data_IF_696325815516
#
_entry.id   IF_696325815516
#
_cell.length_a   1.000
_cell.length_b   1.000
_cell.length_c   1.000
_cell.angle_alpha   90.00
_cell.angle_beta   90.00
_cell.angle_gamma   90.00
#
_symmetry.space_group_name_H-M   'P 1'
#
loop_
_entity.id
_entity.type
_entity.pdbx_description
1 polymer ?
#
# COMPACT_ATOMS: atom_id res chain seq x y z
N UNK A 1 9.58 -28.69 6.32
CA UNK A 1 10.37 -27.68 4.58
C UNK A 1 10.56 -26.65 5.62
N UNK A 2 11.85 -25.78 5.80
CA UNK A 2 12.56 -25.09 6.48
C UNK A 2 11.72 -23.81 6.32
N UNK A 3 10.80 -22.99 7.54
CA UNK A 3 9.97 -21.35 7.05
C UNK A 3 11.21 -20.88 6.48
N UNK A 4 10.47 -20.05 5.34
CA UNK A 4 11.22 -18.99 4.14
C UNK A 4 11.39 -17.98 5.10
N UNK A 5 12.37 -17.60 5.82
CA UNK A 5 13.00 -16.00 6.52
C UNK A 5 13.00 -15.40 5.39
N UNK A 6 12.35 -14.22 5.27
CA UNK A 6 12.16 -12.90 4.21
C UNK A 6 13.74 -12.29 4.87
N UNK A 7 14.12 -11.59 3.43
CA UNK A 7 15.35 -10.61 3.82
C UNK A 7 14.52 -9.51 4.88
N UNK A 8 15.41 -8.76 5.73
CA UNK A 8 14.83 -7.76 6.01
C UNK A 8 14.29 -6.37 5.12
N UNK A 9 13.25 -6.16 5.48
CA UNK A 9 12.72 -5.22 4.49
C UNK A 9 13.37 -3.86 4.28
N UNK A 10 13.39 -3.56 2.93
CA UNK A 10 14.53 -2.20 2.56
C UNK A 10 13.58 -1.56 1.89
N UNK A 11 13.86 -0.32 1.36
CA UNK A 11 12.81 0.31 0.18
C UNK A 11 14.11 1.16 0.02
N UNK A 12 14.92 1.00 -1.35
CA UNK A 12 15.42 1.25 -2.42
C UNK A 12 15.12 2.01 -3.62
N UNK A 13 15.11 3.04 -4.25
CA UNK A 13 14.84 4.21 -5.32
C UNK A 13 15.17 3.31 -6.45
N UNK A 14 14.39 2.47 -7.27
CA UNK A 14 14.84 1.77 -8.40
C UNK A 14 13.73 2.78 -9.60
N UNK A 15 14.51 2.08 -11.08
CA UNK A 15 13.18 2.56 -12.18
C UNK A 15 13.07 1.25 -12.89
N UNK A 16 11.62 1.12 -13.31
CA UNK A 16 11.24 0.37 -13.95
C UNK A 16 10.97 0.99 -15.59
N UNK A 17 11.65 0.73 -17.03
CA UNK A 17 10.86 1.36 -17.72
C UNK A 17 11.51 2.85 -17.31
N UNK A 18 10.23 3.83 -17.72
CA UNK A 18 10.50 5.28 -17.43
C UNK A 18 9.89 5.22 -16.22
N UNK A 19 9.11 4.52 -15.15
CA UNK A 19 8.85 4.96 -13.89
C UNK A 19 9.29 4.84 -12.75
N UNK A 20 9.94 5.69 -12.41
CA UNK A 20 10.75 5.82 -10.95
C UNK A 20 9.74 5.54 -9.77
N UNK A 21 10.22 4.73 -8.79
CA UNK A 21 9.61 3.74 -8.03
C UNK A 21 10.73 3.69 -6.26
N UNK A 22 9.85 3.35 -5.32
CA UNK A 22 10.62 2.61 -4.31
C UNK A 22 10.49 1.11 -4.20
N UNK A 23 11.41 0.34 -4.28
CA UNK A 23 11.27 -0.89 -4.55
C UNK A 23 11.91 -1.92 -3.52
N UNK A 24 11.70 -3.45 -3.03
CA UNK A 24 12.70 -4.13 -2.22
C UNK A 24 12.70 -5.39 -3.40
N UNK A 25 14.03 -5.03 -4.19
CA UNK A 25 14.60 -6.26 -5.09
C UNK A 25 14.82 -7.62 -3.98
N UNK A 26 15.51 -7.37 -2.79
CA UNK A 26 16.17 -8.35 -1.90
C UNK A 26 14.86 -9.39 -1.47
N UNK A 27 13.40 -9.00 -1.38
CA UNK A 27 12.13 -9.17 -1.43
C UNK A 27 11.57 -10.16 -2.86
N UNK A 28 12.16 -9.64 -3.96
CA UNK A 28 11.58 -10.29 -5.11
C UNK A 28 12.53 -11.78 -5.46
N UNK A 29 13.42 -11.07 -5.00
CA UNK A 29 14.23 -12.68 -4.98
C UNK A 29 14.21 -13.62 -4.24
N UNK A 30 13.77 -13.36 -2.97
CA UNK A 30 13.10 -14.72 -2.14
C UNK A 30 12.18 -15.20 -2.21
N UNK A 31 11.09 -14.39 -2.32
CA UNK A 31 9.73 -14.84 -2.61
C UNK A 31 8.85 -14.63 -3.91
N UNK A 32 9.22 -14.04 -4.56
CA UNK A 32 8.22 -13.89 -5.97
C UNK A 32 7.26 -12.38 -5.96
N UNK A 33 7.79 -12.12 -4.92
CA UNK A 33 6.59 -11.03 -4.44
C UNK A 33 7.38 -9.25 -4.78
N UNK A 34 7.33 -8.67 -6.36
CA UNK A 34 7.18 -7.38 -6.10
C UNK A 34 6.30 -6.08 -5.92
N UNK A 35 7.21 -5.51 -4.95
CA UNK A 35 6.37 -4.64 -4.65
C UNK A 35 6.65 -3.13 -5.20
N UNK A 36 6.12 -2.06 -5.65
CA UNK A 36 6.45 -0.78 -5.88
C UNK A 36 5.48 0.59 -4.78
N UNK A 37 6.07 1.54 -4.44
CA UNK A 37 5.14 2.73 -4.35
C UNK A 37 5.95 4.06 -5.54
N UNK A 38 5.12 4.36 -6.32
CA UNK A 38 4.87 5.23 -7.47
C UNK A 38 5.92 6.51 -6.51
N UNK A 39 6.31 7.42 -7.82
CA UNK A 39 6.46 8.67 -7.98
C UNK A 39 5.35 9.39 -8.43
N UNK A 40 5.07 10.26 -8.78
CA UNK A 40 4.41 11.36 -9.82
C UNK A 40 4.86 11.24 -11.26
N UNK A 41 5.88 10.53 -11.11
CA UNK A 41 6.94 10.93 -12.85
C UNK A 41 6.37 9.45 -13.77
N UNK A 42 6.89 9.72 -14.82
CA UNK A 42 6.82 8.56 -15.91
C UNK A 42 5.12 8.06 -16.42
N UNK A 43 4.40 8.98 -16.48
CA UNK A 43 3.23 8.95 -17.54
C UNK A 43 2.86 9.90 -18.00
N UNK A 44 1.49 9.90 -18.50
CA UNK A 44 1.19 10.59 -19.97
C UNK A 44 -0.28 11.98 -19.26
N UNK A 45 -0.60 11.72 -18.02
CA UNK A 45 -1.56 12.80 -17.87
C UNK A 45 -0.85 14.49 -17.61
N UNK A 46 -1.82 15.38 -17.15
CA UNK A 46 -0.79 16.82 -17.95
C UNK A 46 -1.87 17.27 -16.72
N UNK A 47 -1.11 18.80 -16.08
CA UNK A 47 -1.50 19.55 -15.30
C UNK A 47 -1.26 19.28 -13.80
N UNK A 48 -2.62 19.90 -12.99
CA UNK A 48 -2.23 19.06 -11.45
C UNK A 48 -2.20 17.02 -11.47
N UNK A 49 -2.35 16.80 -12.47
CA UNK A 49 -2.34 15.04 -12.81
C UNK A 49 -0.96 15.17 -13.27
N UNK A 50 -0.06 15.78 -13.77
CA UNK A 50 1.22 15.63 -14.05
C UNK A 50 2.23 14.64 -13.30
N UNK A 51 2.70 13.59 -13.28
CA UNK A 51 2.20 12.89 -15.04
C UNK A 51 1.44 11.59 -14.86
N UNK A 52 2.02 10.28 -13.57
CA UNK A 52 1.60 9.16 -13.87
C UNK A 52 0.38 9.15 -12.48
N UNK A 53 -0.72 9.86 -13.01
CA UNK A 53 -1.35 9.69 -11.80
C UNK A 53 -2.74 8.55 -12.36
N UNK A 54 -2.96 7.68 -10.91
CA UNK A 54 -3.01 6.69 -11.22
C UNK A 54 -4.66 6.39 -10.94
N UNK A 55 -5.13 6.93 -10.05
CA UNK A 55 -6.26 7.76 -9.61
C UNK A 55 -7.48 7.95 -10.80
N UNK A 56 -8.54 6.97 -10.67
CA UNK A 56 -9.89 7.23 -11.83
C UNK A 56 -10.78 8.30 -10.98
N UNK A 57 -10.72 8.86 -10.00
CA UNK A 57 -11.77 8.95 -9.19
C UNK A 57 -11.45 10.44 -9.10
N UNK A 58 -10.87 11.35 -9.96
CA UNK A 58 -10.24 12.80 -9.92
C UNK A 58 -10.35 13.48 -11.31
N UNK A 59 -10.76 14.55 -11.19
CA UNK A 59 -11.31 14.77 -12.94
C UNK A 59 -9.66 14.96 -14.05
N UNK A 60 -9.36 14.19 -14.08
CA UNK A 60 -8.31 13.56 -15.39
C UNK A 60 -8.82 13.12 -16.15
N UNK A 61 -8.39 13.06 -17.38
CA UNK A 61 -8.73 12.25 -18.63
C UNK A 61 -8.87 10.80 -18.14
N UNK A 62 -9.82 9.95 -18.48
CA UNK A 62 -9.89 8.18 -17.73
C UNK A 62 -9.38 7.88 -18.75
N UNK A 63 -8.69 8.41 -20.44
CA UNK A 63 -7.66 7.25 -20.87
C UNK A 63 -6.44 7.46 -20.96
N UNK A 64 -5.80 8.71 -19.89
CA UNK A 64 -4.55 8.89 -19.70
C UNK A 64 -4.40 8.11 -18.79
N UNK A 65 -5.46 7.52 -17.68
CA UNK A 65 -5.34 7.00 -16.33
C UNK A 65 -5.02 5.69 -16.53
N UNK A 66 -5.98 5.22 -17.37
CA UNK A 66 -6.18 3.88 -18.42
C UNK A 66 -4.27 3.46 -18.65
N UNK A 67 -4.07 4.35 -19.39
CA UNK A 67 -2.83 4.29 -20.18
C UNK A 67 -1.50 4.30 -18.90
N UNK A 68 -1.85 4.95 -17.98
CA UNK A 68 -0.94 5.42 -16.99
C UNK A 68 -1.03 3.72 -15.99
N UNK A 69 -1.86 3.35 -15.94
CA UNK A 69 -1.59 2.04 -15.08
C UNK A 69 -1.27 1.19 -15.89
N UNK A 70 -1.69 0.83 -17.58
CA UNK A 70 -1.03 -0.05 -18.51
C UNK A 70 0.52 -0.04 -18.16
N UNK A 71 0.63 1.21 -18.21
CA UNK A 71 2.43 1.70 -18.62
C UNK A 71 3.08 1.07 -16.64
N UNK A 72 2.55 1.02 -16.24
CA UNK A 72 2.76 0.83 -14.46
C UNK A 72 2.85 -0.76 -14.35
N UNK A 73 1.80 -1.45 -14.82
CA UNK A 73 1.70 -2.91 -14.67
C UNK A 73 2.74 -3.54 -15.74
N UNK A 74 2.63 -3.51 -17.25
CA UNK A 74 4.02 -3.50 -17.91
C UNK A 74 5.28 -3.43 -17.69
N UNK A 75 6.10 -1.93 -16.59
CA UNK A 75 7.12 -2.38 -16.26
C UNK A 75 7.01 -2.92 -15.06
N UNK A 76 6.32 -3.32 -13.87
CA UNK A 76 6.48 -3.75 -12.93
C UNK A 76 6.49 -5.19 -12.88
N UNK A 77 5.41 -6.13 -14.13
CA UNK A 77 5.16 -7.52 -14.63
C UNK A 77 5.22 -7.40 -15.98
N UNK A 78 6.55 -7.60 -16.48
CA UNK A 78 7.12 -7.84 -17.27
C UNK A 78 6.87 -9.67 -17.77
N UNK A 79 6.19 -9.83 -18.79
CA UNK A 79 5.49 -11.46 -19.54
C UNK A 79 4.30 -11.64 -18.92
N UNK A 80 4.20 -10.76 -18.18
CA UNK A 80 2.20 -11.06 -18.08
C UNK A 80 1.67 -10.16 -19.21
N UNK A 81 1.05 -10.89 -20.18
CA UNK A 81 -0.02 -10.81 -21.36
C UNK A 81 -0.95 -9.75 -21.35
N UNK A 82 -1.06 -9.67 -21.96
CA UNK A 82 -2.16 -8.38 -22.28
C UNK A 82 -3.15 -8.44 -21.32
N UNK A 83 -3.76 -9.70 -21.01
CA UNK A 83 -4.59 -9.80 -19.73
C UNK A 83 -5.03 -9.07 -18.28
N UNK A 84 -3.29 -8.68 -18.41
CA UNK A 84 -2.89 -8.53 -16.91
C UNK A 84 -3.89 -6.96 -16.11
N UNK A 85 -4.37 -6.62 -17.18
CA UNK A 85 -5.76 -5.21 -16.72
C UNK A 85 -6.49 -6.35 -16.35
N UNK A 86 -6.88 -7.31 -16.71
CA UNK A 86 -7.99 -7.91 -16.27
C UNK A 86 -7.61 -9.11 -14.71
N UNK A 87 -6.28 -8.44 -14.23
CA UNK A 87 -5.85 -9.52 -13.08
C UNK A 87 -5.49 -8.40 -12.24
N UNK A 88 -5.52 -6.92 -13.05
CA UNK A 88 -5.28 -5.66 -12.17
C UNK A 88 -6.92 -5.39 -10.78
N UNK A 89 -6.30 -5.47 -10.00
CA UNK A 89 -7.07 -5.01 -8.88
C UNK A 89 -7.27 -3.83 -8.36
N UNK A 90 -7.85 -2.90 -8.43
CA UNK A 90 -8.11 -1.56 -8.11
C UNK A 90 -9.48 -1.49 -7.32
N UNK A 91 -9.10 -1.09 -6.18
CA UNK A 91 -10.45 -0.73 -5.32
C UNK A 91 -11.14 0.81 -5.27
N UNK A 92 -12.31 0.86 -5.33
CA UNK A 92 -13.06 2.34 -4.72
C UNK A 92 -12.56 2.67 -3.38
N UNK A 93 -11.99 3.13 -2.89
CA UNK A 93 -10.81 3.71 -1.50
C UNK A 93 -12.17 4.46 -1.17
N UNK A 94 -12.44 4.47 0.13
CA UNK A 94 -13.51 5.09 0.95
C UNK A 94 -13.40 5.77 2.20
N UNK A 95 -12.03 5.55 2.41
CA UNK A 95 -11.76 5.85 3.83
C UNK A 95 -11.67 4.95 4.90
N UNK A 96 -12.64 3.70 4.36
CA UNK A 96 -12.86 3.02 5.59
C UNK A 96 -12.28 1.70 5.98
N UNK A 97 -12.71 0.48 6.34
CA UNK A 97 -11.99 0.00 7.08
C UNK A 97 -11.78 -1.91 6.36
N UNK A 98 -12.85 -2.01 5.08
CA UNK A 98 -13.02 -3.01 4.26
C UNK A 98 -12.16 -3.80 4.12
N UNK A 99 -11.74 -4.83 4.00
CA UNK A 99 -10.67 -5.54 3.25
C UNK A 99 -11.30 -6.81 2.96
N UNK A 100 -10.75 -7.10 1.07
CA UNK A 100 -11.32 -7.80 0.35
C UNK A 100 -9.99 -8.66 -0.37
N UNK A 101 -10.28 -9.79 -0.51
CA UNK A 101 -9.28 -11.45 -0.30
C UNK A 101 -9.42 -11.68 -1.81
N UNK A 102 -8.37 -12.07 -2.82
CA UNK A 102 -8.10 -12.88 -3.75
C UNK A 102 -7.79 -14.27 -3.40
N UNK A 103 -8.15 -15.27 -3.17
CA UNK A 103 -7.51 -16.76 -2.88
C UNK A 103 -6.85 -17.11 -4.28
N UNK A 104 -7.36 -17.09 -5.57
CA UNK A 104 -6.95 -17.34 -6.60
C UNK A 104 -7.86 -16.81 -7.54
N UNK A 105 -7.47 -16.88 -9.30
CA UNK A 105 -7.47 -16.22 -10.05
C UNK A 105 -8.89 -16.55 -10.66
N UNK A 106 -9.67 -17.35 -10.16
CA UNK A 106 -10.92 -17.51 -10.57
C UNK A 106 -11.90 -16.71 -9.50
N UNK A 107 -11.42 -16.50 -8.60
CA UNK A 107 -12.10 -15.49 -7.52
C UNK A 107 -11.87 -13.79 -8.23
N UNK A 108 -10.69 -13.72 -9.10
CA UNK A 108 -10.23 -11.88 -9.42
C UNK A 108 -11.74 -10.89 -9.62
N UNK A 109 -12.36 -11.60 -10.87
CA UNK A 109 -13.63 -10.90 -11.62
C UNK A 109 -14.90 -10.58 -10.57
N UNK A 110 -14.88 -11.24 -9.26
CA UNK A 110 -15.81 -11.21 -8.01
C UNK A 110 -15.32 -10.24 -6.98
N UNK A 111 -14.17 -10.26 -7.24
CA UNK A 111 -13.66 -9.30 -5.82
C UNK A 111 -13.11 -7.95 -6.81
N UNK A 112 -13.01 -7.98 -7.82
CA UNK A 112 -13.05 -6.65 -8.80
C UNK A 112 -14.59 -5.72 -8.58
N UNK A 113 -15.36 -6.94 -8.76
CA UNK A 113 -16.91 -6.44 -8.82
C UNK A 113 -17.27 -5.60 -7.07
N UNK A 114 -16.94 -6.69 -6.18
CA UNK A 114 -16.46 -6.22 -4.58
C UNK A 114 -15.92 -4.81 -4.57
N UNK A 115 -14.80 -4.57 -5.45
CA UNK A 115 -13.76 -3.72 -5.04
C UNK A 115 -14.37 -2.46 -5.54
N UNK A 116 -15.08 -2.46 -6.37
CA UNK A 116 -16.00 -1.03 -7.53
C UNK A 116 -17.60 -0.67 -5.79
N UNK A 117 -17.83 -1.69 -5.32
CA UNK A 117 -18.59 -1.00 -4.10
C UNK A 117 -17.75 -0.23 -2.70
N UNK A 118 -16.38 -0.49 -3.19
CA UNK A 118 -15.97 0.34 -1.83
C UNK A 118 -14.80 -0.96 -0.92
N UNK A 119 -13.72 -0.64 -1.10
CA UNK A 119 -12.29 -1.41 0.04
C UNK A 119 -11.36 -0.17 -0.29
N UNK A 120 -10.18 -0.69 1.22
CA UNK A 120 -9.50 0.02 1.62
C UNK A 120 -8.09 -0.97 1.62
N UNK A 121 -8.65 -1.82 1.65
CA UNK A 121 -7.41 -2.96 1.25
C UNK A 121 -7.66 -4.08 0.67
N UNK A 122 -6.68 -4.46 0.10
CA UNK A 122 -6.95 -6.01 -0.78
C UNK A 122 -5.41 -6.75 -0.23
N UNK A 123 -5.72 -8.30 0.18
CA UNK A 123 -4.85 -9.36 0.07
C UNK A 123 -5.33 -10.20 -1.16
N UNK A 124 -4.04 -10.62 -1.51
CA UNK A 124 -3.77 -11.50 -2.62
C UNK A 124 -2.56 -12.53 -2.33
N UNK A 125 -3.52 -13.91 -2.36
CA UNK A 125 -2.84 -15.57 -2.02
C UNK A 125 -2.69 -15.58 -3.93
N UNK A 126 -3.11 -15.59 -4.80
CA UNK A 126 -2.73 -15.86 -6.22
C UNK A 126 -1.60 -15.46 -6.10
N UNK A 127 -1.18 -16.00 -7.49
CA UNK A 127 0.33 -15.57 -8.54
C UNK A 127 -0.27 -14.81 -9.63
N UNK A 128 0.47 -13.85 -10.29
CA UNK A 128 -0.45 -13.38 -11.63
C UNK A 128 -1.21 -12.52 -11.21
N UNK A 129 -1.61 -11.98 -10.10
CA UNK A 129 -2.49 -11.20 -9.90
C UNK A 129 -2.25 -9.75 -8.87
N UNK A 130 -2.44 -8.85 -9.31
CA UNK A 130 -1.61 -7.51 -8.52
C UNK A 130 -2.58 -6.96 -8.17
N UNK A 131 -2.55 -6.19 -6.97
CA UNK A 131 -3.19 -4.71 -6.36
C UNK A 131 -2.40 -3.58 -6.61
N UNK A 132 -3.38 -2.61 -6.81
CA UNK A 132 -3.03 -1.14 -6.63
C UNK A 132 -3.80 -0.55 -6.38
N UNK A 133 -3.67 0.53 -4.98
CA UNK A 133 -4.18 1.54 -4.13
C UNK A 133 -3.36 2.30 -4.36
N UNK A 134 -4.29 3.75 -4.77
CA UNK A 134 -3.56 5.14 -5.09
C UNK A 134 -4.01 5.90 -3.64
N UNK A 135 -2.88 7.25 -3.64
CA UNK A 135 -2.44 7.88 -2.60
C UNK A 135 -2.05 9.66 -3.08
N UNK A 136 -2.76 10.33 -2.38
CA UNK A 136 -2.46 11.94 -1.97
C UNK A 136 -2.32 11.99 -0.47
N UNK A 137 -1.58 11.75 0.24
CA UNK A 137 -1.38 12.35 1.78
C UNK A 137 -1.98 10.86 2.39
N UNK A 138 -2.56 10.07 2.31
CA UNK A 138 -2.98 8.77 3.27
C UNK A 138 -1.42 8.11 3.22
N UNK A 139 -1.49 6.87 4.25
CA UNK A 139 -0.18 6.04 4.45
C UNK A 139 -0.07 4.96 3.39
N UNK A 140 0.25 4.96 2.74
CA UNK A 140 -0.14 3.54 1.62
C UNK A 140 1.09 2.38 2.73
N UNK A 141 0.80 1.43 2.65
CA UNK A 141 0.82 0.34 3.57
C UNK A 141 0.85 -1.44 2.68
N UNK A 142 2.51 -1.66 2.42
CA UNK A 142 2.43 -3.21 1.62
C UNK A 142 3.09 -4.46 2.90
N UNK A 143 2.05 -5.36 3.02
CA UNK A 143 2.28 -6.07 4.02
C UNK A 143 2.49 -7.59 3.21
N UNK A 144 4.06 -8.56 3.45
CA UNK A 144 4.03 -9.51 2.69
C UNK A 144 4.86 -11.09 3.52
N UNK A 145 3.83 -11.41 3.53
CA UNK A 145 4.31 -12.69 4.56
C UNK A 145 5.30 -13.83 3.94
N UNK A 146 5.99 -14.48 4.72
CA UNK A 146 7.06 -15.09 4.42
C UNK A 146 6.42 -16.22 2.95
N UNK A 147 5.71 -16.87 3.34
CA UNK A 147 4.52 -17.77 1.84
C UNK A 147 4.34 -16.74 0.29
N UNK A 148 4.61 -15.58 0.96
CA UNK A 148 4.12 -14.80 -0.63
C UNK A 148 2.74 -14.33 -0.60
N UNK A 149 2.07 -14.81 0.59
CA UNK A 149 1.02 -14.05 0.02
C UNK A 149 1.32 -12.72 0.35
N UNK A 150 0.67 -11.38 -0.04
CA UNK A 150 0.53 -10.03 0.23
C UNK A 150 -0.68 -9.35 0.84
N UNK A 151 -0.63 -8.18 1.06
CA UNK A 151 -1.59 -6.64 1.38
C UNK A 151 -0.94 -5.63 0.47
N UNK A 152 -1.72 -4.97 -0.19
CA UNK A 152 -1.82 -3.52 -0.03
C UNK A 152 -2.94 -2.81 0.60
N UNK A 153 -2.46 -2.23 1.18
CA UNK A 153 -3.91 -1.09 2.13
C UNK A 153 -3.59 0.18 2.22
N UNK A 154 -4.75 0.54 2.52
CA UNK A 154 -4.65 2.39 2.40
C UNK A 154 -5.34 2.85 3.78
N UNK A 155 -4.49 3.29 4.41
CA UNK A 155 -4.72 4.09 5.42
C UNK A 155 -4.77 5.27 5.96
N UNK A 156 -6.10 5.64 5.37
CA UNK A 156 -6.34 7.30 5.68
C UNK A 156 -6.54 7.40 7.36
N UNK A 157 -6.79 8.46 7.85
CA UNK A 157 -7.39 8.70 9.38
C UNK A 157 -7.75 7.92 10.04
N UNK A 158 -9.03 7.79 9.10
CA UNK A 158 -10.19 7.14 9.51
C UNK A 158 -9.23 5.67 9.80
N UNK A 159 -9.20 5.00 8.86
CA UNK A 159 -8.61 3.82 8.84
C UNK A 159 -7.80 3.33 9.10
N UNK A 160 -6.25 3.98 9.78
CA UNK A 160 -5.44 4.05 10.89
C UNK A 160 -6.55 4.12 12.14
N UNK A 161 -7.36 4.92 12.69
CA UNK A 161 -7.36 4.70 13.80
C UNK A 161 -9.03 3.43 13.67
N UNK A 162 -9.44 3.18 12.73
CA UNK A 162 -10.17 1.81 12.97
C UNK A 162 -8.76 0.82 12.95
N UNK A 163 -8.02 0.92 12.92
CA UNK A 163 -6.70 -0.38 12.89
C UNK A 163 -6.70 -1.16 11.47
N UNK A 164 -7.05 -0.58 10.46
CA UNK A 164 -7.11 -1.11 8.96
C UNK A 164 -6.14 -2.22 8.58
N UNK A 165 -5.05 -1.88 8.97
CA UNK A 165 -3.54 -2.37 8.60
C UNK A 165 -3.08 -3.97 9.84
N UNK A 166 -3.98 -3.62 10.97
CA UNK A 166 -3.56 -4.48 11.76
C UNK A 166 -4.52 -5.58 11.67
N UNK A 167 -5.98 -4.83 11.38
CA UNK A 167 -6.82 -6.03 10.79
C UNK A 167 -6.32 -6.84 9.68
N UNK A 168 -5.92 -6.19 8.46
CA UNK A 168 -5.53 -7.01 7.42
C UNK A 168 -4.53 -7.97 7.84
N UNK A 169 -3.34 -7.59 8.32
CA UNK A 169 -2.46 -8.41 8.97
C UNK A 169 -3.00 -9.63 9.56
N UNK A 170 -4.24 -9.48 10.44
CA UNK A 170 -4.29 -10.03 11.31
C UNK A 170 -5.39 -11.38 10.27
N UNK A 171 -6.13 -11.05 9.33
CA UNK A 171 -6.67 -11.64 8.61
C UNK A 171 -5.86 -12.50 7.53
N UNK A 172 -4.86 -12.16 7.21
CA UNK A 172 -3.62 -12.64 6.38
C UNK A 172 -3.36 -13.66 7.11
N UNK A 173 -2.65 -13.63 8.51
CA UNK A 173 -2.30 -14.93 9.23
C UNK A 173 -2.98 -16.00 9.46
N UNK A 174 -4.56 -15.45 9.72
CA UNK A 174 -5.41 -16.30 9.85
C UNK A 174 -5.92 -17.17 8.67
N UNK A 175 -5.92 -16.80 7.92
CA UNK A 175 -5.99 -17.15 6.50
C UNK A 175 -4.80 -18.07 6.26
N UNK A 176 -3.70 -17.97 6.16
CA UNK A 176 -2.45 -18.10 6.13
C UNK A 176 -2.48 -19.87 6.67
N UNK A 177 -2.55 -19.72 8.36
CA UNK A 177 -2.49 -20.38 9.18
C UNK A 177 -3.27 -21.70 8.71
N UNK A 178 -4.57 -21.68 8.50
CA UNK A 178 -5.43 -22.47 7.73
C UNK A 178 -4.88 -23.09 6.82
N UNK A 179 -4.35 -22.76 5.27
CA UNK A 179 -3.68 -22.60 4.30
C UNK A 179 -2.64 -24.14 4.37
N UNK A 180 -1.65 -23.62 5.74
CA UNK A 180 -0.29 -23.79 5.37
C UNK A 180 -0.11 -24.41 7.31
N UNK A 181 1.14 -25.53 7.27
CA UNK A 181 1.46 -25.83 8.29
C UNK A 181 2.70 -25.05 9.12
N UNK A 182 2.30 -23.49 8.80
CA UNK A 182 3.06 -22.92 9.69
C UNK A 182 1.90 -22.16 10.54
N UNK A 183 2.75 -22.03 12.11
CA UNK A 183 2.34 -21.57 13.10
C UNK A 183 2.13 -19.59 12.82
N UNK A 184 1.09 -19.10 13.66
CA UNK A 184 0.90 -17.63 13.52
C UNK A 184 2.24 -16.73 13.99
N UNK A 185 2.55 -17.59 15.30
CA UNK A 185 4.45 -17.16 15.26
C UNK A 185 5.25 -16.87 14.43
N UNK A 186 5.58 -18.37 13.87
CA UNK A 186 6.36 -18.15 12.56
C UNK A 186 6.14 -17.27 11.70
N UNK A 187 5.05 -17.31 11.32
CA UNK A 187 4.59 -16.31 10.01
C UNK A 187 4.50 -15.12 10.49
N UNK A 188 4.50 -14.36 11.62
CA UNK A 188 4.65 -13.17 12.14
C UNK A 188 5.76 -12.84 12.54
N UNK A 189 6.84 -13.15 12.82
CA UNK A 189 8.59 -13.58 12.88
C UNK A 189 9.06 -13.13 11.47
N UNK A 190 8.56 -13.02 10.97
CA UNK A 190 9.05 -13.20 9.34
C UNK A 190 8.67 -12.71 8.19
N UNK A 191 7.26 -11.62 8.93
CA UNK A 191 6.31 -10.47 8.29
C UNK A 191 7.32 -9.62 7.92
N UNK A 192 7.34 -8.97 6.60
CA UNK A 192 7.54 -7.89 6.26
C UNK A 192 6.67 -6.69 6.53
N UNK A 193 6.48 -5.00 6.56
CA UNK A 193 5.72 -4.62 6.18
C UNK A 193 6.22 -3.21 5.64
N UNK A 194 6.05 -2.98 4.50
CA UNK A 194 6.34 -1.21 4.10
C UNK A 194 5.40 -0.07 3.79
N UNK A 195 6.18 0.55 4.25
CA UNK A 195 5.30 1.89 4.65
C UNK A 195 5.86 3.12 3.76
N UNK A 196 5.20 3.20 2.49
CA UNK A 196 5.34 3.87 1.39
C UNK A 196 4.98 5.86 1.83
N UNK A 197 5.13 6.69 0.56
CA UNK A 197 5.11 8.47 1.27
C UNK A 197 3.91 8.59 1.60
N UNK A 198 4.21 9.37 2.52
CA UNK A 198 2.47 9.77 2.79
C UNK A 198 2.66 11.15 3.69
N UNK A 199 1.40 11.87 4.17
CA UNK A 199 1.52 13.45 5.09
C UNK A 199 2.49 13.19 5.91
N UNK A 200 3.31 14.05 6.53
CA UNK A 200 4.23 13.21 7.95
C UNK A 200 3.59 14.80 8.75
N UNK A 201 3.98 14.31 10.00
CA UNK A 201 3.39 14.99 11.27
C UNK A 201 3.79 16.36 11.35
N UNK A 202 4.54 16.94 10.60
CA UNK A 202 4.36 18.59 10.48
C UNK A 202 3.71 18.57 9.71
N UNK A 203 3.29 18.27 8.94
CA UNK A 203 2.17 18.69 7.57
C UNK A 203 0.52 18.32 7.84
N UNK A 204 0.17 17.05 8.60
CA UNK A 204 -0.83 16.70 9.24
C UNK A 204 -1.62 17.68 10.55
N UNK A 205 -1.72 18.63 10.02
CA UNK A 205 -2.80 19.88 11.28
C UNK A 205 -4.13 18.44 10.81
N UNK A 206 -4.49 18.39 12.40
CA UNK A 206 -6.18 17.80 12.47
C UNK A 206 -6.66 18.52 13.80
N UNK A 207 -8.04 18.36 13.60
CA UNK A 207 -8.85 19.29 14.89
C UNK A 207 -8.22 18.29 16.09
N UNK A 208 -8.92 18.89 17.51
CA UNK A 208 -8.42 19.15 18.70
C UNK A 208 -9.38 17.21 19.22
N UNK A 209 -10.38 17.32 18.65
CA UNK A 209 -10.52 15.98 19.09
C UNK A 209 -10.32 14.67 18.01
N UNK A 210 -9.47 15.12 16.84
CA UNK A 210 -8.81 13.88 16.67
C UNK A 210 -7.07 13.86 16.89
N UNK A 211 -6.65 14.49 17.64
CA UNK A 211 -5.43 15.11 18.30
C UNK A 211 -5.73 13.84 19.41
N UNK A 212 -6.94 14.33 20.62
CA UNK A 212 -7.26 13.35 21.53
C UNK A 212 -7.53 12.06 21.33
N UNK A 213 -8.68 11.71 20.42
CA UNK A 213 -8.59 9.87 19.90
C UNK A 213 -7.19 9.55 19.59
N UNK A 214 -6.13 9.94 18.88
CA UNK A 214 -5.36 9.20 18.72
C UNK A 214 -4.39 9.18 19.76
N UNK A 215 -4.04 9.83 20.48
CA UNK A 215 -3.07 10.03 21.54
C UNK A 215 -3.75 8.92 22.78
N UNK A 216 -5.47 9.05 23.27
CA UNK A 216 -5.65 8.21 23.79
C UNK A 216 -5.24 6.64 23.59
N UNK A 217 -6.01 6.70 22.02
CA UNK A 217 -5.89 5.13 21.55
C UNK A 217 -4.47 4.57 21.42
N UNK A 218 -3.23 5.40 20.81
CA UNK A 218 -2.03 4.99 20.47
C UNK A 218 -1.12 5.31 21.33
N UNK A 219 -1.19 6.36 21.90
CA UNK A 219 -0.26 6.46 23.16
C UNK A 219 0.29 8.26 22.61
N UNK A 220 1.13 8.76 23.78
CA UNK A 220 1.25 10.42 23.65
C UNK A 220 2.20 10.37 22.58
N UNK A 221 3.10 9.15 21.77
CA UNK A 221 3.94 8.94 20.82
C UNK A 221 3.31 9.57 19.32
N UNK A 222 2.50 9.21 19.45
CA UNK A 222 1.45 10.00 18.16
C UNK A 222 1.67 11.87 17.85
N UNK A 223 1.43 12.11 18.90
CA UNK A 223 1.14 13.56 19.04
C UNK A 223 3.00 14.08 18.68
N UNK A 224 2.84 14.89 17.55
CA UNK A 224 3.67 15.90 17.58
C UNK A 224 3.67 17.30 18.21
N UNK A 225 2.47 17.64 18.23
CA UNK A 225 2.37 19.05 18.86
C UNK A 225 0.53 19.17 19.18
N UNK A 226 0.34 19.95 19.74
CA UNK A 226 -1.49 19.98 20.23
C UNK A 226 -2.41 19.80 18.87
N UNK A 227 -2.10 20.41 17.74
CA UNK A 227 -2.51 20.29 15.89
C UNK A 227 -2.27 19.22 15.33
N UNK A 228 -1.16 18.76 15.51
CA UNK A 228 -0.56 17.57 14.48
C UNK A 228 -0.53 15.95 15.51
N UNK A 229 -0.45 15.47 14.68
CA UNK A 229 -0.59 14.15 14.73
C UNK A 229 0.82 13.32 13.54
N UNK A 230 0.87 12.39 14.06
CA UNK A 230 1.86 10.80 13.40
C UNK A 230 0.75 10.10 13.31
N UNK A 231 0.28 10.24 11.87
CA UNK A 231 -0.17 8.81 10.89
C UNK A 231 0.98 7.32 11.40
N UNK A 232 2.17 7.77 10.83
CA UNK A 232 3.06 6.18 10.41
C UNK A 232 3.02 5.79 12.08
N UNK A 233 3.63 6.73 12.74
CA UNK A 233 3.61 6.75 14.22
C UNK A 233 2.47 5.49 14.82
N UNK A 234 1.67 5.97 14.91
CA UNK A 234 0.02 5.23 14.94
C UNK A 234 0.33 3.60 14.70
N UNK A 235 0.45 3.51 13.22
CA UNK A 235 0.43 2.52 12.38
C UNK A 235 1.51 1.18 12.91
N UNK A 236 2.71 2.06 13.19
CA UNK A 236 3.92 1.10 13.85
C UNK A 236 3.51 0.83 15.47
N UNK A 237 2.88 1.09 16.00
CA UNK A 237 2.49 1.21 17.12
C UNK A 237 1.57 -0.03 17.23
N UNK A 238 0.48 0.11 16.31
CA UNK A 238 -0.68 -0.89 16.06
C UNK A 238 -0.09 -1.96 15.79
N UNK A 239 1.35 -2.06 14.75
CA UNK A 239 1.96 -3.49 13.93
C UNK A 239 2.80 -3.81 15.44
N UNK A 240 3.43 -3.12 16.07
CA UNK A 240 4.40 -3.69 17.08
C UNK A 240 3.66 -4.30 18.13
N UNK A 241 2.07 -4.08 18.98
CA UNK A 241 1.30 -4.46 19.19
C UNK A 241 0.65 -5.57 19.22
N UNK A 242 0.74 -5.65 18.23
CA UNK A 242 0.12 -7.37 17.43
C UNK A 242 1.20 -8.14 17.41
N UNK A 243 2.64 -7.61 17.48
CA UNK A 243 3.67 -8.80 17.85
C UNK A 243 4.47 -8.60 16.30
N UNK A 244 5.04 -7.53 15.56
CA UNK A 244 5.39 -7.25 14.01
C UNK A 244 6.81 -6.84 14.93
N UNK A 245 8.03 -7.60 14.83
CA UNK A 245 9.23 -7.26 15.01
C UNK A 245 9.63 -5.64 14.39
N UNK A 246 9.86 -4.53 15.35
CA UNK A 246 10.17 -3.40 14.20
C UNK A 246 11.05 -3.21 12.96
N UNK A 247 11.98 -3.88 13.24
CA UNK A 247 13.22 -4.14 12.58
C UNK A 247 12.46 -4.97 11.04
N UNK A 248 11.53 -5.18 11.06
CA UNK A 248 10.49 -5.95 9.97
C UNK A 248 9.57 -4.88 9.65
N UNK A 249 9.68 -3.60 9.76
CA UNK A 249 8.81 -2.25 9.28
C UNK A 249 10.12 -1.81 8.67
N UNK A 250 9.67 -1.44 7.50
CA UNK A 250 10.77 -0.44 6.75
C UNK A 250 9.50 0.85 6.05
N UNK A 251 9.48 1.94 6.65
CA UNK A 251 9.09 3.16 6.53
C UNK A 251 9.78 3.92 5.56
N UNK A 252 9.22 4.28 4.36
CA UNK A 252 10.32 5.34 3.39
C UNK A 252 11.04 6.58 4.27
N UNK A 253 10.11 7.18 5.08
CA UNK A 253 10.15 8.47 5.62
C UNK A 253 9.86 9.72 4.43
N UNK A 254 9.55 9.49 3.64
CA UNK A 254 9.27 10.65 2.69
C UNK A 254 7.75 11.44 2.65
N UNK A 255 7.68 12.73 3.57
CA UNK A 255 6.49 13.00 3.36
C UNK A 255 5.72 13.75 2.45
N UNK A 256 4.62 13.79 1.98
CA UNK A 256 4.08 14.14 0.57
C UNK A 256 4.15 15.73 0.19
N UNK A 257 3.75 16.56 1.11
CA UNK A 257 3.66 17.76 0.90
C UNK A 257 4.76 18.31 0.75
N UNK A 258 6.02 17.94 1.84
CA UNK A 258 7.36 18.43 1.43
C UNK A 258 8.09 17.90 -0.09
N UNK A 259 7.45 17.35 -0.51
CA UNK A 259 8.25 16.33 -1.71
C UNK A 259 6.85 16.37 -2.80
N UNK A 260 6.56 17.28 -2.90
CA UNK A 260 5.09 17.35 -3.72
C UNK A 260 5.50 17.31 -5.07
N UNK A 261 6.61 17.77 -5.43
CA UNK A 261 7.61 17.56 -6.98
C UNK A 261 7.87 16.11 -6.67
N UNK A 262 7.89 15.62 -6.07
CA UNK A 262 8.06 13.72 -6.41
C UNK A 262 7.07 13.03 -6.01
N UNK A 263 5.81 13.41 -5.60
CA UNK A 263 4.59 12.70 -5.01
C UNK A 263 3.44 13.83 -5.25
N UNK A 264 2.03 13.05 -5.34
CA UNK A 264 1.29 13.83 -5.22
C UNK A 264 0.49 13.99 -3.63
N UNK A 265 0.22 14.98 -3.54
CA UNK A 265 -0.11 15.88 -2.31
C UNK A 265 -1.63 16.76 -2.34
N UNK A 266 -2.56 15.88 -2.09
CA UNK A 266 -3.80 16.56 -1.75
C UNK A 266 -3.93 17.72 -1.23
N UNK A 267 -3.07 18.08 0.34
CA UNK A 267 -2.88 19.02 1.05
C UNK A 267 -1.98 20.15 0.33
N UNK A 268 -1.15 20.03 -0.70
CA UNK A 268 -0.15 20.60 -0.55
C UNK A 268 -0.64 21.69 -2.61
N UNK A 269 -1.20 20.67 -2.78
CA UNK A 269 -2.40 21.03 -4.05
C UNK A 269 -3.75 20.97 -4.14
N UNK A 270 -4.04 21.73 -2.70
CA UNK A 270 -5.52 22.47 -2.83
C UNK A 270 -6.96 21.77 -3.45
N UNK A 271 -6.27 20.51 -2.73
CA UNK A 271 -7.50 19.55 -3.43
C UNK A 271 -7.32 18.87 -4.53
N UNK A 272 -6.48 20.01 -5.80
CA UNK A 272 -6.66 18.83 -6.97
C UNK A 272 -5.51 18.37 -7.36
N UNK A 273 -5.20 17.33 -7.08
CA UNK A 273 -3.90 16.06 -7.08
C UNK A 273 -4.55 15.11 -7.84
N UNK A 274 -3.60 14.51 -8.73
CA UNK A 274 -3.51 13.00 -8.98
C UNK A 274 -3.52 12.28 -7.96
N UNK A 275 -2.84 10.91 -7.96
CA UNK A 275 -2.78 9.87 -7.48
C UNK A 275 -1.84 9.56 -7.69
N UNK A 276 -0.83 8.87 -6.87
CA UNK A 276 0.83 8.12 -7.11
C UNK A 276 -0.09 6.50 -6.48
N UNK A 277 1.00 5.50 -6.64
CA UNK A 277 0.10 4.14 -6.27
C UNK A 277 1.15 3.42 -5.15
N UNK A 278 0.52 2.23 -4.72
CA UNK A 278 0.93 1.29 -4.60
C UNK A 278 0.82 0.33 -4.77
N UNK A 279 1.61 -0.55 -5.25
CA UNK A 279 1.39 -1.99 -6.32
C UNK A 279 2.10 -2.92 -5.66
N UNK A 280 1.97 -4.50 -5.75
CA UNK A 280 2.35 -4.75 -5.35
C UNK A 280 1.47 -6.45 -6.43
N UNK A 281 2.62 -7.42 -6.88
CA UNK A 281 1.98 -8.85 -7.51
C UNK A 281 3.13 -9.30 -7.12
N UNK A 282 2.99 -10.91 -7.15
CA UNK A 282 3.58 -12.35 -6.81
C UNK A 282 3.95 -13.01 -8.54
N UNK A 283 5.18 -13.08 -8.98
CA UNK A 283 5.51 -13.33 -10.66
C UNK A 283 5.12 -14.62 -10.22
N UNK A 284 4.65 -15.42 -10.94
CA UNK A 284 5.12 -17.01 -11.43
C UNK A 284 6.17 -17.18 -12.21
N UNK A 285 7.20 -18.57 -11.54
CA UNK A 285 8.81 -18.54 -11.51
C UNK A 285 8.29 -19.00 -13.14
#
# INVERSE_FOLDING_TARGET
MTALILPRPKLDEGRFASIPVFTDEALFEACGVRIAFTTRAGGVSSGPYDSLNLGSHVDDDAACVARNRALLTAALAPGLDASVEEMLVVPRQVHGDKVLTVEGVGSVECVQIAADEGADAIIVAARDVAALLCFADCVPVIIVLPTGRFAVVHAGWRGVENTITAKTLSEMLDQETQASSYSREELLSSTNVYIGPYIHRECFETSEDIHALFTTKFGEACSFDPEHIDLGQALVTQLVRLGVDESRICDLDQCTVCNNDRFFSYRAQDGVAGRHGAFAIRCSS
#
